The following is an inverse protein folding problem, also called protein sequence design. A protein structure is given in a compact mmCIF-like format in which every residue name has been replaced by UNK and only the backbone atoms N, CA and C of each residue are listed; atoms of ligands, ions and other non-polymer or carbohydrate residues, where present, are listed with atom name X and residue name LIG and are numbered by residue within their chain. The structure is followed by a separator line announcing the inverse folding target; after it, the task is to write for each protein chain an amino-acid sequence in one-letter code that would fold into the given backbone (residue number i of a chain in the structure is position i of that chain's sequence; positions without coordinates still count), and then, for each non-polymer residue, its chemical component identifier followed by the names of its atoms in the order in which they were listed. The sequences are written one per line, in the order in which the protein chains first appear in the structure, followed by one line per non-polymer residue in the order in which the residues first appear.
data_IF_328697916531
#
_entry.id   IF_328697916531
#
_cell.length_a   1.000
_cell.length_b   1.000
_cell.length_c   1.000
_cell.angle_alpha   90.00
_cell.angle_beta   90.00
_cell.angle_gamma   90.00
#
_symmetry.space_group_name_H-M   'P 1'
#
loop_
_entity.id
_entity.type
_entity.pdbx_description
1 polymer ?
#
# COMPACT_ATOMS: atom_id res chain seq x y z
N UNK A 1 -3.74 -1.74 -21.76
CA UNK A 1 -2.41 -1.99 -21.25
C UNK A 1 -2.54 -1.26 -19.88
N UNK A 2 -2.19 -1.72 -18.95
CA UNK A 2 -1.66 -1.47 -17.00
C UNK A 2 -0.49 -0.50 -17.36
N UNK A 3 -0.72 0.93 -16.82
CA UNK A 3 0.62 1.99 -16.41
C UNK A 3 0.54 2.04 -14.90
N UNK A 4 1.55 2.31 -14.28
CA UNK A 4 1.98 2.51 -13.20
C UNK A 4 2.25 3.76 -12.83
N UNK A 5 1.63 4.83 -12.48
CA UNK A 5 1.55 6.03 -12.25
C UNK A 5 2.53 6.70 -10.75
N UNK A 6 3.68 7.13 -10.48
CA UNK A 6 4.12 7.58 -9.01
C UNK A 6 4.37 8.91 -8.71
N UNK A 7 3.38 9.33 -7.53
CA UNK A 7 3.67 11.09 -7.65
C UNK A 7 4.09 11.11 -6.15
N UNK A 8 4.85 12.36 -6.26
CA UNK A 8 5.65 12.47 -4.56
C UNK A 8 4.31 13.35 -3.83
N UNK A 9 3.79 13.32 -2.69
CA UNK A 9 3.15 13.80 -1.49
C UNK A 9 4.13 15.24 -1.08
N UNK A 10 3.35 16.39 -0.86
CA UNK A 10 3.54 17.09 0.15
C UNK A 10 2.72 17.23 1.21
N UNK A 11 2.57 16.33 2.07
CA UNK A 11 2.20 16.14 3.50
C UNK A 11 2.48 17.44 4.63
N UNK A 12 1.55 17.72 5.34
CA UNK A 12 1.81 18.58 6.47
C UNK A 12 2.33 17.46 7.69
N UNK A 13 2.81 18.08 9.00
CA UNK A 13 3.38 17.49 9.95
C UNK A 13 2.67 16.46 10.41
N UNK A 14 1.18 16.47 10.58
CA UNK A 14 0.26 16.01 10.77
C UNK A 14 -0.32 14.63 10.16
N UNK A 15 -0.52 14.91 9.08
CA UNK A 15 0.22 14.02 8.20
C UNK A 15 0.79 12.92 7.70
N UNK A 16 2.06 13.45 8.11
CA UNK A 16 3.34 12.76 7.91
C UNK A 16 3.49 11.89 9.31
N UNK A 17 3.34 12.11 10.38
CA UNK A 17 2.41 11.17 11.31
C UNK A 17 2.34 9.88 11.03
N UNK A 18 0.71 10.01 10.78
CA UNK A 18 -0.10 9.42 10.11
C UNK A 18 0.55 8.56 9.18
N UNK A 19 1.41 9.01 8.56
CA UNK A 19 1.95 7.89 7.30
C UNK A 19 2.74 6.71 7.56
N UNK A 20 3.56 7.88 8.38
CA UNK A 20 4.48 6.54 9.38
C UNK A 20 3.72 5.72 10.17
N UNK A 21 2.91 5.84 11.01
CA UNK A 21 1.88 4.90 11.89
C UNK A 21 1.45 4.17 10.77
N UNK A 22 1.00 4.43 10.08
CA UNK A 22 0.41 3.33 9.15
C UNK A 22 1.11 2.31 8.61
N UNK A 23 2.57 2.81 7.90
CA UNK A 23 3.33 1.78 7.35
C UNK A 23 3.93 1.54 8.46
N UNK A 24 4.05 1.91 10.42
CA UNK A 24 4.98 0.70 11.13
C UNK A 24 3.46 0.19 11.50
N UNK A 25 2.51 -0.16 11.34
CA UNK A 25 1.37 -0.71 11.50
C UNK A 25 1.33 -1.94 10.71
N UNK A 26 1.29 -1.68 9.12
CA UNK A 26 1.30 -2.74 8.30
C UNK A 26 2.91 -3.23 8.55
N UNK A 27 4.10 -2.89 8.91
CA UNK A 27 5.21 -3.83 9.16
C UNK A 27 5.32 -4.29 10.33
N UNK A 28 4.63 -4.49 11.13
CA UNK A 28 4.06 -5.25 12.80
C UNK A 28 2.86 -6.41 12.43
N UNK A 29 2.11 -5.81 11.71
CA UNK A 29 1.30 -7.16 10.43
C UNK A 29 2.17 -8.01 10.22
N UNK A 30 2.45 -7.47 8.69
CA UNK A 30 3.62 -8.21 8.09
C UNK A 30 4.25 -9.26 9.03
N UNK A 31 5.33 -8.62 9.97
CA UNK A 31 6.21 -9.37 10.89
C UNK A 31 5.64 -10.03 11.78
N UNK A 32 4.40 -9.85 12.33
CA UNK A 32 3.55 -10.72 13.05
C UNK A 32 3.27 -11.92 12.32
N UNK A 33 2.55 -11.42 11.10
CA UNK A 33 2.30 -13.16 10.50
C UNK A 33 3.33 -14.03 9.77
N UNK A 34 4.97 -13.46 10.42
CA UNK A 34 6.32 -13.86 9.77
C UNK A 34 6.44 -14.70 10.89
N UNK A 35 5.95 -14.07 11.87
CA UNK A 35 6.79 -15.11 13.08
C UNK A 35 5.76 -16.41 13.14
N UNK A 36 4.10 -15.90 13.01
CA UNK A 36 2.90 -16.72 13.53
C UNK A 36 3.25 -18.19 12.40
N UNK A 37 4.05 -17.82 11.06
CA UNK A 37 3.84 -18.87 10.25
C UNK A 37 5.34 -19.97 10.84
N UNK A 38 6.22 -19.02 11.36
CA UNK A 38 7.40 -19.92 11.89
C UNK A 38 7.28 -21.12 12.86
N UNK A 39 6.14 -20.18 13.95
CA UNK A 39 5.68 -21.33 15.21
C UNK A 39 4.81 -22.19 14.45
N UNK A 40 4.09 -22.07 13.41
CA UNK A 40 3.38 -22.85 12.91
C UNK A 40 4.43 -23.94 12.38
N UNK A 41 4.90 -23.67 11.33
CA UNK A 41 5.74 -24.79 11.44
C UNK A 41 6.91 -25.44 11.86
N UNK A 42 6.98 -24.95 13.11
CA UNK A 42 7.96 -25.35 14.39
C UNK A 42 7.13 -26.84 15.00
N UNK A 43 5.51 -26.60 14.87
CA UNK A 43 5.21 -27.54 15.77
C UNK A 43 4.22 -28.56 14.45
N UNK A 44 5.30 -28.61 13.24
CA UNK A 44 4.68 -29.71 12.20
C UNK A 44 3.45 -28.77 11.32
N UNK A 45 3.00 -28.62 12.18
CA UNK A 45 1.82 -27.98 10.96
C UNK A 45 1.76 -26.99 9.62
N UNK A 46 0.21 -27.46 8.96
CA UNK A 46 0.65 -26.78 7.58
C UNK A 46 0.30 -25.13 7.33
N UNK A 47 1.17 -24.83 6.37
CA UNK A 47 0.94 -23.08 6.31
C UNK A 47 -0.31 -22.83 6.45
N UNK A 48 -0.51 -21.53 7.29
CA UNK A 48 -1.92 -21.25 6.85
C UNK A 48 -2.37 -20.07 6.67
N UNK A 49 -3.47 -20.14 5.71
CA UNK A 49 -4.07 -19.43 4.90
C UNK A 49 -3.88 -17.86 5.09
N UNK A 50 -3.87 -16.78 4.20
CA UNK A 50 -4.43 -15.38 4.56
C UNK A 50 -5.48 -15.12 5.57
N UNK A 51 -6.49 -15.92 5.18
CA UNK A 51 -7.89 -15.87 5.91
C UNK A 51 -7.54 -16.44 7.10
N UNK A 52 -7.06 -17.44 7.80
CA UNK A 52 -7.01 -17.83 9.27
C UNK A 52 -6.16 -16.67 9.56
N UNK A 53 -4.68 -16.28 9.35
CA UNK A 53 -3.80 -15.29 10.09
C UNK A 53 -4.79 -14.03 10.36
N UNK A 54 -5.79 -13.87 9.31
CA UNK A 54 -6.80 -12.35 9.33
C UNK A 54 -6.76 -12.83 10.64
N UNK A 55 -8.24 -13.81 10.82
CA UNK A 55 -8.98 -14.39 11.90
C UNK A 55 -8.28 -13.76 13.07
N UNK A 56 -7.13 -14.62 13.12
CA UNK A 56 -5.95 -15.00 14.59
C UNK A 56 -5.75 -13.03 14.83
N UNK A 57 -5.12 -12.71 13.60
CA UNK A 57 -5.13 -10.94 13.72
C UNK A 57 -5.93 -10.54 14.20
N UNK A 58 -7.41 -10.31 14.07
CA UNK A 58 -7.74 -9.67 14.40
C UNK A 58 -8.83 -9.76 16.34
N UNK A 59 -8.56 -10.99 16.41
CA UNK A 59 -8.15 -11.51 18.03
C UNK A 59 -7.25 -10.35 18.88
N UNK A 60 -5.89 -10.82 18.19
CA UNK A 60 -4.96 -10.36 18.83
C UNK A 60 -5.04 -8.60 18.86
N UNK A 61 -5.85 -8.03 17.95
CA UNK A 61 -5.81 -6.59 17.92
C UNK A 61 -6.68 -5.93 18.96
N UNK A 62 -7.74 -6.49 18.70
CA UNK A 62 -9.13 -6.45 19.59
C UNK A 62 -8.56 -6.86 21.39
N UNK A 63 -7.60 -7.62 21.52
CA UNK A 63 -7.23 -8.30 22.83
C UNK A 63 -6.36 -7.15 23.73
N UNK A 64 -5.11 -7.17 22.76
CA UNK A 64 -3.92 -6.58 22.94
C UNK A 64 -3.07 -5.78 22.87
N UNK A 65 -3.54 -5.28 21.06
CA UNK A 65 -3.30 -4.06 20.64
C UNK A 65 -4.33 -3.23 20.02
N UNK A 66 -4.93 -2.26 21.11
CA UNK A 66 -5.69 -1.47 20.43
C UNK A 66 -5.09 -0.52 19.62
N UNK A 67 -4.12 -0.38 19.84
CA UNK A 67 -3.23 1.30 19.10
C UNK A 67 -3.82 0.78 17.81
N UNK A 68 -3.70 -0.45 17.10
CA UNK A 68 -3.78 -0.80 15.91
C UNK A 68 -5.27 -0.46 15.08
N UNK A 69 -6.19 -0.51 15.75
CA UNK A 69 -7.33 0.39 15.90
C UNK A 69 -7.61 1.93 15.15
N UNK A 70 -6.29 2.31 15.46
CA UNK A 70 -6.01 3.70 15.00
C UNK A 70 -6.05 3.53 13.46
N UNK A 71 -5.82 2.67 12.79
CA UNK A 71 -5.35 2.46 11.22
C UNK A 71 -6.39 1.78 10.68
N UNK A 72 -6.54 1.97 9.11
CA UNK A 72 -7.53 1.28 8.42
C UNK A 72 -7.15 -0.25 8.82
N UNK A 73 -8.64 -1.22 8.52
CA UNK A 73 -7.96 -2.51 8.62
C UNK A 73 -7.53 -2.94 7.08
N UNK A 74 -7.95 -2.43 6.27
CA UNK A 74 -7.28 -2.70 5.28
C UNK A 74 -5.63 -2.68 4.72
N UNK A 75 -4.97 -1.70 5.48
CA UNK A 75 -3.78 -1.66 5.78
C UNK A 75 -2.74 -3.13 6.39
N UNK A 76 -3.73 -3.47 7.29
CA UNK A 76 -3.07 -5.00 8.10
C UNK A 76 -3.33 -6.27 7.28
N UNK A 77 -4.51 -5.96 6.84
CA UNK A 77 -5.10 -7.05 6.50
C UNK A 77 -4.13 -7.33 4.81
N UNK A 78 -3.89 -6.29 4.28
CA UNK A 78 -2.65 -6.29 2.41
C UNK A 78 -1.72 -6.63 3.53
N UNK A 79 -1.15 -6.42 4.37
CA UNK A 79 0.48 -6.27 5.65
C UNK A 79 0.36 -8.23 5.36
N UNK A 80 -0.64 -9.01 5.81
CA UNK A 80 -0.74 -10.25 6.50
C UNK A 80 -0.56 -10.62 4.66
N UNK A 81 -1.93 -10.30 3.78
CA UNK A 81 -1.49 -11.52 2.44
C UNK A 81 -0.22 -11.17 1.62
N UNK A 82 0.69 -9.71 1.77
CA UNK A 82 1.96 -9.98 1.28
C UNK A 82 2.96 -10.69 2.01
N UNK A 83 2.60 -11.07 3.22
CA UNK A 83 3.39 -12.08 4.04
C UNK A 83 3.14 -13.66 3.50
N UNK A 84 2.39 -14.53 3.35
CA UNK A 84 1.60 -15.07 2.80
C UNK A 84 2.42 -15.16 1.45
N UNK A 85 1.87 -14.29 0.28
CA UNK A 85 2.56 -14.34 -0.91
C UNK A 85 3.93 -14.17 -0.46
N UNK A 86 4.89 -13.69 0.24
CA UNK A 86 6.34 -13.96 0.10
C UNK A 86 6.59 -15.35 0.60
N UNK A 87 5.87 -16.08 0.99
CA UNK A 87 6.02 -17.53 1.60
C UNK A 87 6.15 -18.22 0.12
N UNK A 88 4.56 -17.85 -0.52
CA UNK A 88 4.06 -19.02 -1.43
C UNK A 88 4.72 -18.58 -2.66
N UNK A 89 5.63 -17.68 -2.69
CA UNK A 89 6.93 -16.58 -3.97
C UNK A 89 8.09 -17.79 -3.36
N UNK A 90 8.71 -18.18 -2.48
CA UNK A 90 9.18 -18.67 -1.80
C UNK A 90 9.61 -20.33 -1.99
N UNK A 91 8.19 -20.94 -1.56
CA UNK A 91 7.39 -22.19 -1.83
C UNK A 91 7.88 -22.54 -3.23
N UNK A 92 7.61 -21.91 -4.27
CA UNK A 92 7.33 -21.84 -5.50
C UNK A 92 8.98 -21.76 -6.46
N UNK A 93 9.67 -21.31 -5.59
CA UNK A 93 11.44 -20.95 -5.87
C UNK A 93 11.95 -19.87 -6.54
N UNK A 94 10.98 -19.03 -6.45
CA UNK A 94 11.04 -17.77 -7.05
C UNK A 94 12.19 -16.38 -6.49
N UNK A 95 11.97 -16.62 -4.85
CA UNK A 95 12.43 -15.60 -3.94
C UNK A 95 13.31 -16.48 -2.85
N UNK A 96 14.05 -15.53 -2.01
CA UNK A 96 14.33 -16.06 -0.94
C UNK A 96 13.42 -16.18 0.36
N UNK A 97 13.72 -17.00 1.44
CA UNK A 97 13.02 -17.59 2.40
C UNK A 97 12.59 -15.76 2.99
N UNK A 98 11.07 -16.02 3.53
CA UNK A 98 10.91 -14.55 3.67
C UNK A 98 11.58 -13.98 5.32
N UNK A 99 12.02 -12.54 5.15
CA UNK A 99 12.34 -11.91 6.28
C UNK A 99 11.59 -10.84 6.93
N UNK A 100 12.05 -10.47 8.58
CA UNK A 100 11.41 -9.91 8.75
C UNK A 100 11.68 -8.37 8.32
N UNK A 101 10.69 -7.60 8.51
CA UNK A 101 10.89 -6.36 8.20
C UNK A 101 11.44 -5.05 9.19
N UNK A 102 12.75 -4.52 9.17
CA UNK A 102 12.82 -3.79 9.73
C UNK A 102 12.73 -2.27 9.66
N UNK A 103 12.70 -0.94 11.05
CA UNK A 103 12.77 -0.15 10.51
C UNK A 103 13.99 0.99 9.81
N UNK A 104 15.09 0.05 10.01
CA UNK A 104 16.22 0.78 9.10
C UNK A 104 16.52 0.37 8.00
N UNK A 105 16.17 -1.11 7.70
CA UNK A 105 16.78 -1.77 6.24
C UNK A 105 15.27 -1.76 5.15
N UNK A 106 14.23 -1.46 5.78
CA UNK A 106 13.15 -1.89 4.97
C UNK A 106 12.33 -0.34 4.86
N UNK A 107 11.89 -0.55 3.62
CA UNK A 107 11.37 1.04 3.07
C UNK A 107 10.07 1.44 3.90
N UNK A 108 9.62 1.94 4.63
CA UNK A 108 8.45 2.09 4.90
C UNK A 108 7.43 2.47 4.25
N UNK A 109 6.40 1.47 4.22
CA UNK A 109 5.01 1.60 2.93
C UNK A 109 3.80 0.67 3.21
N UNK A 110 2.83 1.21 3.06
CA UNK A 110 1.28 0.61 3.20
C UNK A 110 0.33 0.59 1.86
N UNK A 111 -0.52 -0.48 2.30
CA UNK A 111 -1.54 -0.51 0.97
C UNK A 111 -2.70 0.30 1.42
N UNK A 112 -3.32 1.26 0.45
CA UNK A 112 -4.40 1.57 0.70
C UNK A 112 -5.89 0.90 -0.13
N UNK A 113 -7.01 0.27 0.57
CA UNK A 113 -7.57 0.10 -0.18
C UNK A 113 -8.15 0.67 -1.94
N UNK A 114 -8.28 -0.23 -2.98
CA UNK A 114 -8.53 0.59 -4.26
C UNK A 114 -10.01 1.85 -4.13
N UNK A 115 -11.04 0.79 -3.34
CA UNK A 115 -12.26 1.37 -2.77
C UNK A 115 -12.60 2.82 -2.49
N UNK A 116 -11.66 3.07 -1.15
CA UNK A 116 -11.56 3.97 -0.44
C UNK A 116 -10.46 4.95 -1.00
N UNK A 117 -9.65 4.85 -1.25
CA UNK A 117 -8.74 6.02 -2.24
C UNK A 117 -9.72 6.67 -3.46
N UNK A 118 -9.21 7.87 -3.24
CA UNK A 118 -10.04 8.85 -4.13
C UNK A 118 -9.20 10.01 -4.28
N UNK A 119 -8.68 10.74 -6.14
CA UNK A 119 -7.87 11.51 -6.15
C UNK A 119 -8.36 12.86 -7.00
N UNK A 120 -7.84 14.02 -6.67
CA UNK A 120 -8.66 15.13 -7.57
C UNK A 120 -7.28 15.35 -7.93
N UNK A 121 -7.05 16.71 -8.79
CA UNK A 121 -5.98 16.94 -9.44
C UNK A 121 -5.25 17.63 -8.53
N UNK A 122 -5.08 17.40 -7.87
CA UNK A 122 -4.26 18.66 -6.49
C UNK A 122 -4.27 17.60 -5.50
N UNK A 123 -4.79 16.46 -4.95
CA UNK A 123 -4.97 16.05 -3.93
C UNK A 123 -5.20 14.28 -3.74
N UNK A 124 -4.81 13.79 -3.02
CA UNK A 124 -5.28 12.12 -2.51
C UNK A 124 -5.78 11.79 -1.24
N UNK A 125 -6.81 11.21 -1.19
CA UNK A 125 -7.49 10.65 -0.04
C UNK A 125 -6.95 9.32 0.78
N UNK A 126 -6.63 9.66 1.55
CA UNK A 126 -6.08 8.52 2.88
C UNK A 126 -7.06 8.06 3.28
N UNK A 127 -7.29 7.32 3.69
CA UNK A 127 -8.53 6.63 4.61
C UNK A 127 -8.12 6.42 6.10
N UNK A 128 -9.15 7.06 7.03
CA UNK A 128 -9.04 7.40 8.61
C UNK A 128 -8.03 7.63 9.39
N UNK A 129 -6.84 9.16 8.65
CA UNK A 129 -6.38 9.69 9.08
C UNK A 129 -7.09 10.60 10.00
N UNK A 130 -8.44 11.00 9.48
CA UNK A 130 -8.87 11.49 10.78
C UNK A 130 -10.79 10.40 10.39
N UNK A 131 -11.09 10.65 11.83
CA UNK A 131 -12.22 9.62 12.19
C UNK A 131 -13.43 10.86 12.46
N UNK A 132 -13.33 11.94 12.62
CA UNK A 132 -13.99 13.25 12.52
C UNK A 132 -15.41 13.35 11.49
N UNK A 133 -16.38 13.39 12.03
CA UNK A 133 -17.57 14.05 11.31
C UNK A 133 -17.41 15.09 10.54
N UNK A 134 -16.70 16.05 11.27
CA UNK A 134 -16.25 18.06 10.98
C UNK A 134 -15.55 17.83 9.95
N UNK A 135 -16.36 18.78 8.61
CA UNK A 135 -15.33 18.72 7.41
C UNK A 135 -14.19 19.37 7.89
N UNK A 136 -13.39 20.09 8.91
CA UNK A 136 -12.37 20.84 9.17
C UNK A 136 -11.49 19.90 9.23
N UNK A 137 -12.10 18.69 10.21
CA UNK A 137 -11.01 17.38 10.61
C UNK A 137 -10.65 16.97 9.70
N UNK A 138 -11.94 16.63 8.48
CA UNK A 138 -11.91 15.89 7.28
C UNK A 138 -10.59 16.32 6.32
N UNK A 139 -10.28 16.96 6.46
CA UNK A 139 -8.83 17.76 5.54
C UNK A 139 -7.60 17.13 5.72
N UNK A 140 -7.81 16.16 6.82
CA UNK A 140 -6.40 15.84 7.01
C UNK A 140 -6.24 14.16 6.67
N UNK A 141 -7.44 13.90 5.50
CA UNK A 141 -7.26 13.03 4.86
C UNK A 141 -6.90 13.03 2.98
N UNK A 142 -6.85 14.37 3.19
CA UNK A 142 -6.82 14.96 1.91
C UNK A 142 -5.09 15.43 2.06
N UNK A 143 -4.12 14.65 1.17
CA UNK A 143 -2.69 14.63 0.92
C UNK A 143 -2.35 15.71 -0.11
N UNK A 144 -1.86 16.77 -0.44
CA UNK A 144 -1.54 17.42 -1.42
C UNK A 144 -0.51 16.30 -2.37
N UNK A 145 -0.71 16.63 -3.79
CA UNK A 145 0.02 16.24 -4.73
C UNK A 145 1.12 16.90 -5.39
N UNK A 146 2.23 16.69 -5.41
CA UNK A 146 3.41 17.66 -5.90
C UNK A 146 3.45 18.18 -7.11
N UNK A 147 2.76 16.98 -8.36
CA UNK A 147 2.65 16.69 -9.64
C UNK A 147 0.59 17.22 -10.03
N UNK A 148 0.59 18.41 -10.27
CA UNK A 148 -0.92 18.28 -10.38
C UNK A 148 -1.28 17.77 -11.94
N UNK A 149 -2.52 16.59 -11.72
CA UNK A 149 -3.11 16.57 -13.08
C UNK A 149 -2.76 15.26 -13.49
N UNK A 150 -1.78 14.79 -12.74
CA UNK A 150 -0.73 13.39 -13.27
C UNK A 150 -1.61 12.46 -13.17
N UNK A 151 -1.85 12.15 -12.03
CA UNK A 151 -3.44 10.98 -11.92
C UNK A 151 -4.28 11.29 -12.37
N UNK A 152 -4.97 10.46 -13.59
CA UNK A 152 -6.56 10.62 -14.13
C UNK A 152 -7.58 10.63 -13.31
N UNK A 153 -8.30 11.44 -12.96
CA UNK A 153 -9.43 11.45 -11.74
C UNK A 153 -10.81 10.56 -12.25
N UNK A 154 -10.64 10.18 -13.39
CA UNK A 154 -11.78 9.17 -14.37
C UNK A 154 -12.02 7.87 -14.63
N UNK A 155 -10.81 6.81 -13.42
CA UNK A 155 -10.62 5.90 -14.07
C UNK A 155 -10.49 5.12 -12.72
N UNK A 156 -10.45 3.83 -13.41
CA UNK A 156 -10.27 2.70 -12.42
C UNK A 156 -8.76 2.67 -11.52
N UNK A 157 -8.84 2.96 -10.23
CA UNK A 157 -7.48 2.75 -9.56
C UNK A 157 -7.23 1.25 -9.30
N UNK A 158 -5.75 0.59 -9.30
CA UNK A 158 -5.06 -1.04 -9.19
C UNK A 158 -4.24 -0.55 -8.04
N UNK A 159 -4.21 -1.35 -7.09
CA UNK A 159 -2.84 -1.32 -6.38
C UNK A 159 -2.52 -0.34 -5.82
N UNK A 160 -2.90 0.82 -5.15
CA UNK A 160 -2.70 2.05 -4.20
C UNK A 160 -1.73 1.60 -3.31
N UNK A 161 -0.45 2.13 -3.46
CA UNK A 161 0.34 1.67 -2.09
C UNK A 161 1.32 3.28 -2.17
N UNK A 162 1.37 3.80 -0.94
CA UNK A 162 2.02 4.69 0.07
C UNK A 162 3.99 4.22 0.19
N UNK A 163 4.67 4.90 -0.52
CA UNK A 163 5.89 4.36 -0.07
C UNK A 163 6.73 5.51 0.30
N UNK A 164 7.60 5.50 1.28
CA UNK A 164 9.31 6.49 1.77
C UNK A 164 10.37 5.93 1.20
N UNK A 165 10.92 6.79 0.49
CA UNK A 165 12.29 6.46 0.28
C UNK A 165 13.57 7.06 0.71
N UNK A 166 13.02 7.97 1.72
CA UNK A 166 14.19 7.87 3.08
C UNK A 166 14.25 9.89 2.94
N UNK A 167 13.73 10.48 2.19
CA UNK A 167 13.38 12.13 1.81
C UNK A 167 11.74 12.04 2.20
N UNK A 168 11.37 11.49 0.84
CA UNK A 168 9.95 11.89 0.30
C UNK A 168 8.81 10.91 0.50
N UNK A 169 7.77 11.24 0.70
CA UNK A 169 6.53 10.27 0.42
C UNK A 169 5.71 10.17 -0.89
N UNK A 170 5.40 8.85 -1.29
CA UNK A 170 4.99 8.82 -2.69
C UNK A 170 3.67 7.79 -2.52
N UNK A 171 2.48 8.28 -3.48
CA UNK A 171 1.75 7.39 -3.81
C UNK A 171 2.19 6.76 -5.32
N UNK A 172 1.60 5.26 -5.41
CA UNK A 172 2.02 4.93 -6.68
C UNK A 172 0.78 3.92 -6.54
N UNK A 173 -0.09 4.03 -8.09
CA UNK A 173 -1.34 3.25 -8.29
C UNK A 173 -1.26 3.24 -10.01
N UNK A 174 -1.63 1.80 -10.15
CA UNK A 174 -1.95 1.36 -11.44
C UNK A 174 -3.32 1.59 -12.11
N UNK A 175 -3.49 2.61 -13.60
CA UNK A 175 -4.47 2.39 -14.04
C UNK A 175 -4.72 1.46 -15.28
N UNK A 176 -5.81 1.10 -15.77
CA UNK A 176 -6.46 0.70 -17.10
C UNK A 176 -6.10 1.71 -18.24
N UNK A 177 -5.27 1.64 -19.01
CA UNK A 177 -5.23 3.06 -20.32
C UNK A 177 -5.45 2.40 -21.62
N UNK A 178 -6.16 2.42 -22.49
CA UNK A 178 -6.90 1.95 -23.83
C UNK A 178 -5.21 2.15 -24.43
N UNK A 179 -5.34 0.95 -25.06
CA UNK A 179 -4.04 1.10 -26.22
C UNK A 179 -4.26 2.35 -27.15
N UNK A 180 -3.63 3.45 -27.19
CA UNK A 180 -3.81 4.21 -28.55
C UNK A 180 -2.53 3.64 -29.52
N UNK A 181 -3.61 3.38 -30.60
CA UNK A 181 -2.90 3.15 -32.03
C UNK A 181 -1.10 3.54 -31.97
N UNK A 182 -0.72 2.91 -31.98
CA UNK A 182 0.90 3.88 -32.38
C UNK A 182 0.78 3.83 -33.85
N UNK A 183 0.31 4.81 -34.27
CA UNK A 183 0.62 5.62 -35.48
C UNK A 183 2.20 5.29 -35.97
N UNK A 184 2.59 4.67 -36.96
CA UNK A 184 3.41 4.57 -37.47
C UNK A 184 3.73 5.86 -38.28
N UNK A 185 4.39 6.91 -37.60
CA UNK A 185 4.87 7.62 -38.59
C UNK A 185 6.18 7.33 -39.96
N UNK A 186 5.42 6.93 -40.78
CA UNK A 186 5.82 6.86 -41.83
C UNK A 186 6.80 7.83 -42.13
N UNK A 187 8.27 8.01 -41.99
CA UNK A 187 8.53 9.06 -42.49
C UNK A 187 9.47 8.55 -44.04
N UNK A 188 8.59 9.71 -44.58
CA UNK A 188 8.50 9.75 -46.18
C UNK A 188 9.95 10.18 -46.45
N UNK A 189 10.82 9.87 -46.43
CA UNK A 189 12.42 10.24 -47.18
C UNK A 189 11.97 10.74 -48.43
N UNK A 190 11.77 11.80 -48.85
CA UNK A 190 11.83 12.75 -50.27
C UNK A 190 13.27 12.86 -50.61
N UNK A 191 13.88 12.30 -51.04
CA UNK A 191 15.07 12.67 -51.72
C UNK A 191 14.92 13.29 -53.30
N UNK A 192 15.47 14.67 -52.75
CA UNK A 192 16.27 15.97 -54.03
C UNK A 192 17.42 15.69 -54.05
#
# INVERSE_FOLDING_TARGET
MIQSIKVRLAPNNKQLTKLFQYAGCARFAYNWAINREQENHKCGNKFLSDNELRKEFTRLRNQQHSWLKNVSNNVTKQAIKDACNAYKRFFNGQCRYPKFKSNKRSTPSFYQDTSKIQFTDTHVKVEGFSMSKRRNKQQLNWIRLCEKGRIPTDCKYMNPRFTYDGLYWYVSVSIEVDDIPTTQQTMVLELI
#
